data_IF_615652066036
#
_entry.id   IF_615652066036
#
_cell.length_a   1.000
_cell.length_b   1.000
_cell.length_c   1.000
_cell.angle_alpha   90.00
_cell.angle_beta   90.00
_cell.angle_gamma   90.00
#
_symmetry.space_group_name_H-M   'P 1'
#
loop_
_entity.id
_entity.type
_entity.pdbx_description
1 polymer ?
#
# COMPACT_ATOMS: atom_id res chain seq x y z
N UNK A 1 5.33 -21.41 -21.54
CA UNK A 1 6.24 -20.40 -22.40
C UNK A 1 7.15 -20.57 -21.18
N UNK A 2 8.41 -21.26 -21.33
CA UNK A 2 9.59 -20.88 -20.58
C UNK A 2 10.24 -19.65 -19.93
N UNK A 3 9.76 -19.06 -18.76
CA UNK A 3 10.62 -17.42 -18.78
C UNK A 3 12.25 -17.85 -18.78
N UNK A 4 12.23 -16.53 -19.27
CA UNK A 4 14.02 -16.60 -18.54
C UNK A 4 14.08 -16.56 -16.79
N UNK A 5 14.97 -17.44 -16.74
CA UNK A 5 15.63 -18.09 -14.90
C UNK A 5 15.86 -16.58 -14.43
N UNK A 6 16.57 -15.63 -14.96
CA UNK A 6 16.42 -14.11 -14.39
C UNK A 6 15.22 -13.62 -14.12
N UNK A 7 14.23 -13.97 -15.04
CA UNK A 7 12.86 -13.11 -14.95
C UNK A 7 12.30 -14.06 -13.91
N UNK A 8 12.06 -15.49 -13.86
CA UNK A 8 11.73 -15.98 -13.21
C UNK A 8 11.89 -15.96 -11.92
N UNK A 9 13.55 -15.60 -11.40
CA UNK A 9 13.38 -15.36 -9.91
C UNK A 9 13.24 -13.94 -9.51
N UNK A 10 13.36 -13.13 -10.32
CA UNK A 10 12.72 -11.72 -10.17
C UNK A 10 11.24 -11.67 -9.51
N UNK A 11 10.77 -12.11 -10.57
CA UNK A 11 8.98 -12.46 -10.25
C UNK A 11 8.92 -13.47 -8.72
N UNK A 12 10.04 -13.96 -8.51
CA UNK A 12 9.48 -15.07 -7.57
C UNK A 12 9.77 -14.09 -5.77
N UNK A 13 11.19 -12.56 -6.26
CA UNK A 13 11.50 -12.37 -5.09
C UNK A 13 10.83 -10.96 -5.09
N UNK A 14 9.69 -10.45 -6.15
CA UNK A 14 9.13 -9.60 -5.76
C UNK A 14 7.87 -10.05 -4.93
N UNK A 15 7.47 -11.32 -5.25
CA UNK A 15 6.67 -11.94 -4.58
C UNK A 15 6.45 -12.09 -3.56
N UNK A 16 7.63 -12.84 -3.03
CA UNK A 16 7.92 -12.91 -1.99
C UNK A 16 8.66 -11.81 -1.00
N UNK A 17 9.35 -10.93 -1.61
CA UNK A 17 9.82 -9.50 -1.42
C UNK A 17 10.13 -9.09 0.22
N UNK A 18 9.65 -9.84 1.28
CA UNK A 18 9.69 -9.22 2.73
C UNK A 18 11.46 -8.68 3.08
N UNK A 19 12.27 -8.74 2.52
CA UNK A 19 13.38 -8.24 2.65
C UNK A 19 13.27 -6.84 2.06
N UNK A 20 12.56 -6.42 0.91
CA UNK A 20 12.37 -5.33 0.05
C UNK A 20 11.30 -4.39 0.80
N UNK A 21 10.31 -4.96 1.60
CA UNK A 21 9.40 -4.72 2.39
C UNK A 21 9.77 -4.31 3.66
N UNK A 22 10.43 -5.21 4.05
CA UNK A 22 11.22 -4.55 5.21
C UNK A 22 11.60 -3.36 5.43
N UNK A 23 12.85 -2.73 3.97
CA UNK A 23 13.34 -1.67 3.72
C UNK A 23 12.36 -0.69 3.98
N UNK A 24 11.23 -0.81 3.22
CA UNK A 24 10.07 0.06 3.11
C UNK A 24 9.78 0.11 4.31
N UNK A 25 9.43 -0.82 5.30
CA UNK A 25 9.27 -0.43 6.72
C UNK A 25 9.89 0.16 7.14
N UNK A 26 11.23 -0.56 7.30
CA UNK A 26 12.15 0.29 8.14
C UNK A 26 12.44 1.65 7.97
N UNK A 27 12.10 2.38 6.69
CA UNK A 27 12.29 3.92 6.28
C UNK A 27 11.06 4.56 7.05
N UNK A 28 10.01 3.89 6.48
CA UNK A 28 8.64 4.60 7.18
C UNK A 28 8.91 4.76 9.17
N UNK A 29 8.99 3.39 9.17
CA UNK A 29 9.48 2.97 11.13
C UNK A 29 10.13 4.04 11.33
N UNK A 30 11.17 4.25 10.63
CA UNK A 30 11.90 5.53 11.34
C UNK A 30 11.50 6.65 10.94
N UNK A 31 10.75 7.21 10.21
CA UNK A 31 9.81 8.35 9.83
C UNK A 31 9.20 8.30 11.60
N UNK A 32 8.19 7.38 11.50
CA UNK A 32 7.71 7.90 12.77
C UNK A 32 8.21 7.69 13.70
N UNK A 33 9.04 6.77 14.35
CA UNK A 33 9.83 7.09 15.49
C UNK A 33 10.49 8.44 15.40
N UNK A 34 10.82 9.29 14.50
CA UNK A 34 11.43 10.69 14.81
C UNK A 34 10.20 11.47 14.28
N UNK A 35 9.17 11.39 14.07
CA UNK A 35 8.17 11.59 14.29
C UNK A 35 8.01 11.77 15.63
N UNK A 36 7.65 11.10 16.42
CA UNK A 36 7.44 11.00 17.81
C UNK A 36 8.32 11.10 18.78
N UNK A 37 9.77 11.37 18.05
CA UNK A 37 11.29 12.16 19.08
C UNK A 37 11.07 13.80 18.71
N UNK A 38 10.20 14.03 17.59
CA UNK A 38 10.30 15.38 16.97
C UNK A 38 9.07 16.54 17.69
N UNK A 39 7.97 15.39 18.41
CA UNK A 39 6.44 16.10 18.39
C UNK A 39 6.05 16.61 17.31
N UNK A 40 6.38 16.15 15.59
CA UNK A 40 6.15 16.45 14.48
C UNK A 40 4.23 16.18 14.30
N UNK A 41 3.72 17.06 13.87
CA UNK A 41 2.53 16.90 13.64
C UNK A 41 1.95 15.48 12.38
N UNK A 42 1.12 14.08 13.50
CA UNK A 42 0.67 13.06 12.37
C UNK A 42 0.59 13.09 10.81
N UNK A 43 1.40 12.72 9.91
CA UNK A 43 0.96 12.26 8.62
C UNK A 43 -0.63 12.44 8.37
N UNK A 44 -0.91 12.86 7.37
CA UNK A 44 -2.56 12.77 6.42
C UNK A 44 -3.20 11.50 7.00
N UNK A 45 -2.25 10.29 6.04
CA UNK A 45 -2.93 9.45 6.51
C UNK A 45 -2.89 8.60 8.14
N UNK A 46 -1.82 9.16 8.72
CA UNK A 46 -2.68 8.98 9.83
C UNK A 46 -3.91 9.15 10.53
N UNK A 47 -3.69 10.63 10.45
CA UNK A 47 -4.85 11.31 11.21
C UNK A 47 -6.07 10.62 10.55
N UNK A 48 -6.40 10.52 8.66
CA UNK A 48 -7.40 9.79 8.08
C UNK A 48 -7.66 8.25 8.99
N UNK A 49 -6.37 7.53 9.07
CA UNK A 49 -6.67 6.35 9.58
C UNK A 49 -7.15 6.31 11.30
N UNK A 50 -6.35 7.34 11.81
CA UNK A 50 -7.29 7.11 13.28
C UNK A 50 -8.73 7.73 12.83
N UNK A 51 -9.04 8.71 12.59
CA UNK A 51 -10.79 8.69 12.03
C UNK A 51 -11.63 7.57 11.66
N UNK A 52 -10.67 6.45 10.90
CA UNK A 52 -11.55 5.75 10.18
C UNK A 52 -11.66 4.65 11.06
N UNK A 53 -10.69 4.26 11.97
CA UNK A 53 -10.61 3.51 13.04
C UNK A 53 -11.77 4.05 14.35
N UNK A 54 -11.97 5.03 14.71
CA UNK A 54 -12.63 5.89 15.17
C UNK A 54 -13.94 5.22 15.12
N UNK A 55 -14.62 5.57 13.56
CA UNK A 55 -15.61 5.07 13.64
C UNK A 55 -16.10 3.97 13.84
N UNK A 56 -14.95 2.78 13.83
CA UNK A 56 -14.94 1.30 14.80
C UNK A 56 -14.96 1.22 16.21
N UNK A 57 -14.57 2.44 16.59
CA UNK A 57 -14.71 2.10 18.04
C UNK A 57 -13.11 2.01 18.79
N UNK A 58 -12.17 2.26 17.89
CA UNK A 58 -10.74 1.60 17.73
C UNK A 58 -10.15 3.23 18.44
N UNK A 59 -10.20 3.98 19.26
CA UNK A 59 -9.62 5.36 19.62
C UNK A 59 -8.07 5.66 19.59
N UNK A 60 -7.67 4.72 19.71
CA UNK A 60 -5.81 4.52 20.07
C UNK A 60 -5.17 3.26 19.63
N UNK A 61 -6.05 3.03 18.17
CA UNK A 61 -5.32 1.66 17.13
C UNK A 61 -4.31 2.32 16.54
N UNK A 62 -3.93 3.41 15.91
CA UNK A 62 -2.95 3.43 14.61
C UNK A 62 -1.44 3.15 15.27
N UNK A 63 -0.75 3.73 16.59
CA UNK A 63 0.75 3.43 16.76
C UNK A 63 0.87 1.89 16.75
N UNK A 64 -0.45 0.87 17.51
CA UNK A 64 -0.59 -0.34 17.88
C UNK A 64 -0.47 -1.15 16.34
N UNK A 65 -1.38 -0.42 15.41
CA UNK A 65 -1.55 -1.32 13.96
C UNK A 65 -0.19 -1.03 13.53
N UNK A 66 0.50 0.00 13.13
CA UNK A 66 1.78 0.45 12.61
C UNK A 66 2.99 -0.77 13.34
N UNK A 67 2.65 -0.73 14.89
CA UNK A 67 4.28 -1.57 15.77
C UNK A 67 3.60 -3.11 15.14
N UNK A 68 2.10 -3.43 14.81
CA UNK A 68 2.34 -5.42 14.24
C UNK A 68 2.22 -5.30 13.28
N UNK A 69 2.04 -4.18 11.98
CA UNK A 69 2.69 -4.37 10.66
C UNK A 69 4.13 -4.50 10.72
N UNK A 70 4.98 -4.10 11.33
CA UNK A 70 6.53 -4.23 11.56
C UNK A 70 6.74 -5.26 11.96
N UNK A 71 6.08 -5.96 13.20
CA UNK A 71 6.24 -7.00 13.58
C UNK A 71 5.82 -8.42 12.43
N UNK A 72 4.64 -8.30 11.97
CA UNK A 72 4.79 -9.38 11.05
C UNK A 72 5.40 -9.59 9.63
N UNK A 73 6.31 -8.18 9.31
CA UNK A 73 6.73 -7.99 8.00
C UNK A 73 8.28 -9.22 8.90
N UNK A 74 8.74 -8.39 9.74
CA UNK A 74 9.97 -8.98 10.71
C UNK A 74 9.56 -11.11 10.60
N UNK A 75 8.65 -11.03 11.17
CA UNK A 75 8.54 -12.30 11.31
C UNK A 75 7.95 -13.37 10.19
N UNK A 76 7.45 -12.58 9.63
CA UNK A 76 7.82 -13.29 7.85
C UNK A 76 8.92 -13.30 7.45
N UNK A 77 9.80 -12.20 7.85
CA UNK A 77 11.16 -12.46 7.27
C UNK A 77 11.98 -13.26 7.86
N UNK A 78 11.48 -13.34 9.12
CA UNK A 78 12.69 -14.04 9.73
C UNK A 78 12.44 -16.42 9.60
N UNK A 79 10.81 -16.35 8.94
CA UNK A 79 10.69 -17.43 8.52
C UNK A 79 10.90 -18.00 7.55
N UNK A 80 11.41 -16.80 6.47
CA UNK A 80 11.95 -16.60 5.15
C UNK A 80 13.01 -17.48 4.86
N UNK A 81 14.26 -17.22 6.37
CA UNK A 81 15.88 -17.22 6.29
C UNK A 81 16.37 -16.57 4.89
N UNK A 82 15.96 -15.46 4.67
CA UNK A 82 16.26 -15.04 3.61
C UNK A 82 17.28 -13.97 3.96
N UNK A 83 18.36 -13.41 2.99
CA UNK A 83 19.65 -12.91 3.10
C UNK A 83 19.37 -11.27 2.58
N UNK A 84 19.09 -10.34 3.66
CA UNK A 84 19.42 -8.63 4.03
C UNK A 84 20.04 -8.15 2.28
N UNK A 85 20.78 -8.74 1.79
CA UNK A 85 21.62 -8.49 0.38
C UNK A 85 20.70 -8.09 -0.76
N UNK A 86 20.26 -7.31 -1.21
CA UNK A 86 19.62 -6.95 -2.64
C UNK A 86 21.02 -6.79 -3.86
N UNK A 87 20.46 -7.12 -5.40
CA UNK A 87 21.21 -6.32 -6.29
C UNK A 87 20.45 -4.95 -6.08
N UNK A 88 21.49 -3.89 -6.50
CA UNK A 88 20.85 -2.67 -6.90
C UNK A 88 20.15 -2.89 -8.50
N UNK A 89 20.29 -3.85 -9.19
CA UNK A 89 19.81 -4.61 -10.36
C UNK A 89 18.16 -4.61 -10.18
N UNK A 90 18.05 -5.64 -8.98
CA UNK A 90 16.69 -5.82 -8.44
C UNK A 90 15.66 -4.79 -7.96
N UNK A 91 16.33 -3.68 -7.37
CA UNK A 91 15.86 -2.18 -7.18
C UNK A 91 15.39 -1.40 -8.00
N UNK A 92 16.02 -1.47 -8.73
CA UNK A 92 15.85 -0.57 -10.13
C UNK A 92 14.92 -1.58 -11.10
N UNK A 93 15.09 -2.78 -11.60
CA UNK A 93 14.10 -2.94 -12.52
C UNK A 93 12.76 -3.05 -11.30
N UNK A 94 12.60 -3.68 -10.04
CA UNK A 94 11.30 -3.18 -9.09
C UNK A 94 10.81 -1.50 -9.40
N UNK A 95 11.52 -0.95 -9.01
CA UNK A 95 11.43 1.24 -9.41
C UNK A 95 10.39 0.86 -10.53
N UNK A 96 10.98 0.41 -11.68
CA UNK A 96 10.65 0.62 -13.32
C UNK A 96 9.25 -0.43 -13.15
N UNK A 97 9.22 -1.60 -12.69
CA UNK A 97 7.76 -1.86 -12.88
C UNK A 97 7.22 -1.13 -12.61
N UNK A 98 7.16 -0.75 -10.93
CA UNK A 98 5.99 0.16 -10.13
C UNK A 98 5.31 1.32 -10.99
N UNK A 99 6.74 1.67 -11.50
CA UNK A 99 6.43 3.10 -12.59
C UNK A 99 5.89 2.97 -13.66
N UNK A 100 5.87 1.65 -14.09
CA UNK A 100 4.59 1.38 -15.20
C UNK A 100 3.70 1.23 -14.83
N UNK A 101 3.57 0.28 -13.56
CA UNK A 101 2.02 -0.23 -12.65
C UNK A 101 1.52 1.35 -12.02
N UNK A 102 2.32 2.55 -12.21
CA UNK A 102 0.96 3.72 -12.08
C UNK A 102 0.68 4.49 -13.38
N UNK A 103 0.64 4.24 -14.06
CA UNK A 103 0.21 4.51 -15.48
C UNK A 103 -1.12 4.11 -15.76
N UNK A 104 -2.12 3.30 -15.20
CA UNK A 104 -3.05 2.68 -15.04
C UNK A 104 -4.02 3.80 -14.19
N UNK A 105 -3.59 4.13 -12.89
CA UNK A 105 -3.55 4.90 -12.02
C UNK A 105 -3.89 6.17 -12.32
N UNK A 106 -2.82 6.87 -13.06
CA UNK A 106 -2.85 8.05 -13.48
C UNK A 106 -3.90 8.76 -14.95
N UNK A 107 -4.00 7.63 -15.79
CA UNK A 107 -4.79 7.18 -16.59
C UNK A 107 -6.39 7.25 -16.11
N UNK A 108 -6.86 6.61 -14.99
CA UNK A 108 -7.82 6.80 -14.68
C UNK A 108 -8.49 8.45 -14.02
N UNK A 109 -7.14 8.92 -13.33
CA UNK A 109 -7.52 10.26 -12.85
C UNK A 109 -7.91 11.19 -14.23
N UNK A 110 -6.88 11.13 -15.55
CA UNK A 110 -7.14 11.43 -16.27
C UNK A 110 -8.80 11.63 -17.26
N UNK A 111 -9.06 10.28 -16.96
CA UNK A 111 -10.28 9.67 -17.58
C UNK A 111 -11.49 10.17 -16.88
N UNK A 112 -11.57 10.26 -15.57
CA UNK A 112 -12.09 11.27 -14.93
C UNK A 112 -11.98 12.66 -14.88
N UNK A 113 -11.43 13.33 -15.43
CA UNK A 113 -11.47 14.64 -15.49
C UNK A 113 -10.97 15.21 -14.13
N UNK A 114 -10.09 14.58 -13.50
CA UNK A 114 -9.43 14.78 -11.57
C UNK A 114 -8.27 15.30 -11.90
N UNK A 115 -7.66 15.70 -12.50
CA UNK A 115 -6.27 16.39 -13.12
C UNK A 115 -6.73 17.91 -12.85
N UNK A 116 -5.16 18.44 -12.29
CA UNK A 116 -4.98 19.64 -11.97
C UNK A 116 -3.84 20.59 -12.56
N UNK A 117 -3.62 21.63 -12.95
CA UNK A 117 -2.21 22.17 -13.77
C UNK A 117 -0.80 21.60 -12.65
N UNK A 118 0.46 21.41 -13.50
CA UNK A 118 0.95 20.83 -12.70
C UNK A 118 2.00 21.36 -11.98
N UNK A 119 2.51 21.23 -10.29
CA UNK A 119 3.10 22.48 -9.26
C UNK A 119 4.37 21.16 -9.01
N UNK A 120 5.37 22.39 -8.49
CA UNK A 120 6.75 21.60 -7.94
C UNK A 120 6.49 21.37 -6.53
N UNK A 121 6.96 19.61 -6.91
CA UNK A 121 6.67 18.93 -5.26
C UNK A 121 7.90 19.23 -4.46
N UNK A 122 6.97 20.11 -2.89
CA UNK A 122 8.63 19.94 -1.90
C UNK A 122 9.15 18.48 -1.67
N UNK A 123 10.32 18.95 -0.78
CA UNK A 123 11.13 17.72 -0.46
C UNK A 123 10.02 17.03 1.02
N UNK A 124 9.43 18.29 1.62
CA UNK A 124 8.19 17.73 2.73
C UNK A 124 7.22 16.83 1.79
N UNK A 125 6.87 17.06 0.91
CA UNK A 125 5.83 15.87 -0.26
C UNK A 125 6.31 14.38 -0.57
N UNK A 126 7.21 14.71 -0.71
CA UNK A 126 8.24 12.99 -0.64
C UNK A 126 8.44 12.27 0.42
N UNK A 127 8.35 12.79 1.74
CA UNK A 127 8.16 12.08 2.27
C UNK A 127 6.65 11.96 3.07
N UNK A 128 6.03 12.67 2.47
CA UNK A 128 4.33 12.55 3.00
C UNK A 128 3.90 11.36 2.15
N UNK A 129 4.35 11.37 0.73
CA UNK A 129 3.90 10.31 -0.29
C UNK A 129 4.40 8.86 -0.07
N UNK A 130 5.80 9.30 0.63
CA UNK A 130 6.43 7.48 0.98
C UNK A 130 5.73 6.94 2.51
N UNK A 131 5.17 7.68 2.97
CA UNK A 131 5.02 7.08 4.19
C UNK A 131 3.55 6.94 4.05
N UNK A 132 2.57 7.91 3.54
CA UNK A 132 0.91 7.38 3.29
C UNK A 132 1.10 6.11 2.33
N UNK A 133 1.48 6.45 1.55
CA UNK A 133 1.63 5.20 0.13
C UNK A 133 2.09 4.02 0.93
N UNK A 134 2.93 3.72 2.00
CA UNK A 134 3.26 2.49 2.59
C UNK A 134 2.54 2.04 3.66
N UNK A 135 1.52 3.13 4.36
CA UNK A 135 0.40 3.58 5.88
C UNK A 135 0.04 2.48 5.39
N UNK A 136 -0.69 3.17 4.22
CA UNK A 136 -2.61 2.42 3.63
C UNK A 136 -2.36 0.92 2.89
N UNK A 137 -1.23 0.71 2.22
CA UNK A 137 -1.11 -0.40 1.43
C UNK A 137 -0.45 -1.24 2.90
N UNK A 138 -0.03 -1.38 3.77
CA UNK A 138 0.10 -1.90 4.94
C UNK A 138 -1.06 -2.40 5.60
N UNK A 139 -2.26 -1.53 5.87
CA UNK A 139 -3.61 -1.67 6.02
C UNK A 139 -4.73 -2.36 5.26
N UNK A 140 -4.86 -1.67 4.00
CA UNK A 140 -5.79 -2.25 3.32
C UNK A 140 -5.16 -3.70 2.54
N UNK A 141 -4.02 -4.42 2.64
CA UNK A 141 -3.69 -5.15 0.94
C UNK A 141 -2.34 -5.93 2.69
N UNK A 142 -2.17 -5.87 3.38
CA UNK A 142 -1.44 -6.93 4.26
C UNK A 142 -2.09 -7.03 5.18
N UNK A 143 -2.82 -6.39 6.00
CA UNK A 143 -3.55 -6.79 7.11
C UNK A 143 -5.04 -6.74 6.62
N UNK A 144 -5.47 -6.33 5.78
CA UNK A 144 -6.92 -6.39 5.58
C UNK A 144 -7.46 -7.84 4.50
N UNK A 145 -6.47 -7.99 3.38
CA UNK A 145 -6.59 -8.95 2.74
C UNK A 145 -6.20 -10.17 2.93
N UNK A 146 -5.06 -10.27 4.22
CA UNK A 146 -4.56 -11.43 4.43
C UNK A 146 -5.24 -11.66 5.78
N UNK A 147 -5.64 -10.63 6.94
CA UNK A 147 -6.25 -11.47 7.86
C UNK A 147 -7.99 -11.87 7.53
N UNK A 148 -8.42 -10.71 6.58
CA UNK A 148 -9.95 -11.83 6.48
C UNK A 148 -9.84 -12.96 4.97
N UNK A 149 -8.19 -13.44 4.22
CA UNK A 149 -8.56 -14.66 3.82
C UNK A 149 -8.48 -15.79 4.55
N UNK A 150 -7.37 -15.47 5.83
CA UNK A 150 -7.02 -16.74 7.20
C UNK A 150 -8.13 -16.44 7.24
N UNK A 151 -9.14 -15.68 8.21
CA UNK A 151 -10.49 -15.70 8.83
C UNK A 151 -11.68 -16.71 7.96
N UNK A 152 -11.27 -16.67 6.48
CA UNK A 152 -12.29 -17.31 5.47
C UNK A 152 -11.78 -18.73 5.66
N UNK A 153 -10.54 -18.67 5.15
CA UNK A 153 -10.21 -19.88 5.01
C UNK A 153 -10.21 -20.87 6.37
N UNK A 154 -10.05 -20.36 7.61
CA UNK A 154 -10.06 -21.07 8.93
C UNK A 154 -11.20 -21.42 9.33
N UNK A 155 -11.91 -20.56 9.33
CA UNK A 155 -13.65 -20.48 10.36
C UNK A 155 -14.55 -21.08 9.12
N UNK A 156 -14.52 -20.80 7.45
CA UNK A 156 -15.20 -20.53 6.77
C UNK A 156 -14.83 -21.87 5.41
N UNK A 157 -13.85 -22.32 5.26
CA UNK A 157 -13.53 -23.37 4.92
C UNK A 157 -12.95 -23.19 3.31
N UNK A 158 -13.70 -21.77 2.89
CA UNK A 158 -13.15 -21.18 1.41
C UNK A 158 -11.74 -21.37 1.00
N UNK A 159 -11.38 -21.75 -0.27
CA UNK A 159 -10.27 -21.60 -0.88
C UNK A 159 -9.52 -20.58 -1.07
N UNK A 160 -8.67 -19.76 -0.64
CA UNK A 160 -7.71 -18.62 -1.02
C UNK A 160 -8.29 -18.22 -2.75
N UNK A 161 -8.44 -19.11 -3.32
CA UNK A 161 -8.46 -18.84 -4.83
C UNK A 161 -9.80 -17.95 -4.79
N UNK A 162 -10.95 -19.01 -4.29
CA UNK A 162 -12.32 -18.21 -4.51
C UNK A 162 -12.98 -16.64 -3.44
N UNK A 163 -12.21 -16.90 -2.43
CA UNK A 163 -12.50 -15.46 -1.87
C UNK A 163 -11.78 -14.08 -2.17
N UNK A 164 -10.51 -14.16 -2.71
CA UNK A 164 -9.65 -13.30 -3.39
C UNK A 164 -10.18 -12.18 -4.08
N UNK A 165 -10.84 -12.58 -4.83
CA UNK A 165 -11.76 -11.55 -5.74
C UNK A 165 -12.39 -10.55 -4.88
N UNK A 166 -13.30 -11.22 -3.81
CA UNK A 166 -13.80 -10.73 -2.97
C UNK A 166 -13.24 -9.41 -1.85
N UNK A 167 -12.36 -10.06 -1.82
CA UNK A 167 -11.04 -8.78 -0.86
C UNK A 167 -10.47 -8.17 -1.43
N UNK A 168 -10.22 -8.34 -2.95
CA UNK A 168 -9.59 -7.38 -3.59
C UNK A 168 -11.00 -5.97 -3.95
N UNK A 169 -12.22 -6.77 -3.90
CA UNK A 169 -13.25 -5.46 -3.83
C UNK A 169 -13.51 -4.67 -3.03
N UNK A 170 -13.63 -5.52 -1.67
CA UNK A 170 -14.02 -5.32 -0.37
C UNK A 170 -12.91 -4.07 0.10
N UNK A 171 -11.43 -4.14 -0.56
CA UNK A 171 -10.28 -3.60 0.27
C UNK A 171 -10.65 -2.33 -1.03
N UNK A 172 -10.68 -2.07 -2.28
CA UNK A 172 -10.99 -0.85 -2.53
C UNK A 172 -12.13 0.05 -2.19
N UNK A 173 -12.99 -0.79 -2.10
CA UNK A 173 -14.72 -0.35 -1.44
C UNK A 173 -14.16 0.48 -0.27
N UNK A 174 -13.30 0.07 1.38
CA UNK A 174 -12.83 0.50 2.53
C UNK A 174 -11.58 1.15 1.86
N UNK A 175 -10.77 1.38 1.44
CA UNK A 175 -9.56 2.26 0.55
C UNK A 175 -10.37 3.54 0.43
N UNK A 176 -11.82 3.43 -0.30
CA UNK A 176 -12.30 4.54 -0.84
C UNK A 176 -13.36 5.27 0.49
N UNK A 177 -14.08 4.61 1.23
CA UNK A 177 -14.52 5.41 2.61
C UNK A 177 -13.80 6.18 3.43
N UNK A 178 -12.31 5.24 3.43
CA UNK A 178 -11.02 5.81 3.99
C UNK A 178 -11.03 7.60 3.67
N UNK A 179 -10.89 7.54 2.14
CA UNK A 179 -10.44 8.59 1.62
C UNK A 179 -11.84 9.72 1.16
N UNK A 180 -13.04 9.24 1.57
CA UNK A 180 -14.36 10.29 1.04
C UNK A 180 -14.82 9.59 1.91
N UNK A 181 -15.08 10.55 3.22
CA UNK A 181 -15.82 10.01 4.66
C UNK A 181 -17.73 10.21 3.69
N UNK A 182 -18.27 9.21 3.90
CA UNK A 182 -19.64 9.38 3.79
C UNK A 182 -20.11 10.25 4.29
N UNK A 183 -19.64 11.09 4.88
CA UNK A 183 -20.23 12.30 5.80
C UNK A 183 -19.96 13.54 5.41
N UNK A 184 -19.16 13.81 4.60
CA UNK A 184 -18.52 15.33 4.71
C UNK A 184 -18.96 15.51 2.94
N UNK A 185 -20.27 14.61 2.30
CA UNK A 185 -20.00 15.35 0.92
C UNK A 185 -20.17 13.84 0.20
N UNK A 186 -21.27 13.43 -0.71
CA UNK A 186 -21.14 12.51 -1.46
C UNK A 186 -20.32 12.82 -2.74
N UNK A 187 -18.99 12.64 -2.94
CA UNK A 187 -18.36 13.05 -4.35
C UNK A 187 -18.32 11.45 -5.12
N UNK A 188 -18.65 11.76 -6.12
CA UNK A 188 -18.74 10.37 -7.04
C UNK A 188 -17.49 10.11 -7.24
N UNK A 189 -17.14 11.47 -7.73
CA UNK A 189 -15.20 11.40 -8.43
C UNK A 189 -14.84 10.73 -7.72
N UNK A 190 -14.43 11.20 -6.29
CA UNK A 190 -13.42 10.44 -5.55
C UNK A 190 -13.37 9.32 -5.36
N UNK A 191 -15.00 8.72 -5.17
CA UNK A 191 -15.41 7.54 -4.62
C UNK A 191 -15.08 6.56 -6.13
N UNK A 192 -14.82 7.13 -6.50
CA UNK A 192 -14.81 5.74 -8.25
C UNK A 192 -13.48 5.88 -8.35
N UNK A 193 -12.40 6.95 -8.23
CA UNK A 193 -10.97 7.05 -8.30
C UNK A 193 -10.31 6.23 -7.31
N UNK A 194 -10.94 6.51 -6.11
CA UNK A 194 -10.28 5.60 -4.73
C UNK A 194 -10.63 3.99 -4.97
N UNK A 195 -11.73 3.77 -5.18
CA UNK A 195 -12.75 2.37 -5.60
C UNK A 195 -11.51 1.60 -6.49
N UNK A 196 -11.46 2.35 -7.64
CA UNK A 196 -10.69 1.49 -8.89
C UNK A 196 -9.24 1.50 -8.71
N UNK A 197 -8.84 2.42 -8.39
CA UNK A 197 -7.07 2.65 -7.50
C UNK A 197 -7.07 2.05 -6.43
N UNK A 198 -8.18 1.57 -5.81
CA UNK A 198 -7.44 1.00 -4.41
C UNK A 198 -7.70 -0.89 -4.91
N UNK A 199 -8.91 -1.15 -5.76
CA UNK A 199 -8.47 -2.27 -6.25
C UNK A 199 -7.69 -2.59 -7.51
N UNK A 200 -6.75 -2.01 -8.64
CA UNK A 200 -5.84 -1.97 -8.72
C UNK A 200 -4.29 -2.08 -8.15
N UNK A 201 -4.29 -1.40 -6.60
CA UNK A 201 -3.27 -1.76 -5.82
C UNK A 201 -3.54 -3.50 -5.18
N UNK A 202 -5.05 -3.64 -4.86
CA UNK A 202 -4.91 -4.77 -4.31
C UNK A 202 -4.81 -6.12 -5.36
N UNK A 203 -4.92 -5.75 -6.64
CA UNK A 203 -4.42 -6.64 -7.72
C UNK A 203 -2.94 -6.92 -7.72
N UNK A 204 -2.43 -5.84 -7.66
CA UNK A 204 -1.18 -5.69 -7.90
C UNK A 204 -0.23 -6.34 -6.56
N UNK A 205 -0.79 -6.02 -5.19
CA UNK A 205 -0.31 -6.87 -4.14
C UNK A 205 -0.20 -8.45 -4.40
N UNK A 206 -1.58 -8.70 -4.96
CA UNK A 206 -2.17 -10.55 -5.09
C UNK A 206 -1.31 -11.04 -6.26
N UNK A 207 -1.12 -10.08 -7.11
CA UNK A 207 0.34 -10.86 -8.48
C UNK A 207 1.41 -10.72 -8.00
N UNK A 208 1.65 -9.59 -7.71
CA UNK A 208 3.26 -8.80 -7.65
C UNK A 208 4.17 -8.58 -6.34
N UNK A 209 3.60 -9.14 -5.21
CA UNK A 209 3.92 -8.26 -3.81
C UNK A 209 3.68 -7.41 -3.24
N UNK A 210 3.70 -6.88 -1.98
CA UNK A 210 3.56 -5.89 -0.97
C UNK A 210 4.41 -4.16 -1.72
N UNK A 211 5.81 -4.98 -1.85
CA UNK A 211 6.72 -3.61 -2.26
C UNK A 211 6.32 -2.93 -3.76
N UNK A 212 5.78 -4.13 -4.66
CA UNK A 212 5.60 -3.36 -5.69
C UNK A 212 4.14 -2.31 -5.32
N UNK A 213 3.20 -2.79 -4.64
CA UNK A 213 2.24 -1.93 -4.88
C UNK A 213 2.82 -0.93 -3.71
N UNK A 214 3.12 -0.98 -2.78
CA UNK A 214 3.42 0.38 -1.95
C UNK A 214 4.51 1.46 -3.13
N UNK A 215 5.49 0.95 -3.91
CA UNK A 215 6.23 2.00 -4.73
C UNK A 215 4.70 2.20 -6.02
N UNK A 216 3.84 1.61 -6.70
CA UNK A 216 3.11 2.09 -7.29
C UNK A 216 2.07 3.06 -6.78
N UNK A 217 1.61 3.25 -5.72
CA UNK A 217 0.93 3.88 -4.73
C UNK A 217 1.92 5.14 -4.34
N UNK A 218 2.76 4.83 -4.02
CA UNK A 218 4.28 5.95 -3.84
C UNK A 218 4.71 7.61 -4.81
N UNK A 219 4.40 6.85 -6.14
CA UNK A 219 5.05 6.63 -7.64
C UNK A 219 3.75 7.84 -8.07
N UNK A 220 2.19 7.20 -7.44
CA UNK A 220 1.33 8.05 -8.04
C UNK A 220 0.90 9.32 -7.09
N UNK A 221 1.14 8.95 -5.92
CA UNK A 221 1.14 10.25 -4.83
C UNK A 221 1.84 11.61 -5.11
N UNK A 222 3.46 10.88 -5.86
CA UNK A 222 4.60 11.99 -6.53
C UNK A 222 3.47 12.67 -7.67
N UNK A 223 3.08 11.79 -8.31
CA UNK A 223 2.23 12.75 -9.13
C UNK A 223 1.38 13.49 -9.33
N UNK A 224 0.25 13.02 -8.23
CA UNK A 224 -0.57 13.88 -7.63
C UNK A 224 -0.51 14.67 -6.89
N UNK A 225 0.77 14.72 -6.10
CA UNK A 225 1.23 15.75 -5.48
C UNK A 225 2.17 17.30 -6.46
N UNK A 226 2.59 16.74 -7.51
CA UNK A 226 2.79 17.86 -8.45
C UNK A 226 1.86 18.16 -9.35
N UNK A 227 0.25 18.01 -8.96
CA UNK A 227 -0.47 18.62 -9.92
C UNK A 227 -1.15 19.63 -9.34
#
# INVERSE_FOLDING_TARGET
>A
MNLPKNLERYLLETKIGAPATLALCGVAGGHLVLEQITNTMPTLAQDRLQDFLSLLGLTNASPVLAILVIWLCLLRHHQQKRSWRFSPWFMIAMGMEAALCTVPLFGLGILIGALVPYATVEIGGLALALSAGLYEELVFRLLLIEAAAHVCFTFLGMSRTKVMPYLIGLSGVLFACYHAPLLDGFDVTGLLVYTLGGIWLAVLYRYRGLAIAVLTHVFYDILVLAQ
#
